data_IF_668613883896
#
_entry.id   IF_668613883896
#
_cell.length_a   1.000
_cell.length_b   1.000
_cell.length_c   1.000
_cell.angle_alpha   90.00
_cell.angle_beta   90.00
_cell.angle_gamma   90.00
#
_symmetry.space_group_name_H-M   'P 1'
#
loop_
_entity.id
_entity.type
_entity.pdbx_description
1 polymer ?
#
# COMPACT_ATOMS: atom_id res chain seq x y z
N UNK A 1 43.93 21.18 58.01
CA UNK A 1 43.41 21.68 57.32
C UNK A 1 43.69 20.55 56.21
N UNK A 2 42.26 20.10 55.88
CA UNK A 2 42.33 18.70 54.63
C UNK A 2 40.94 18.77 54.47
N UNK A 3 39.79 19.04 54.80
CA UNK A 3 38.10 18.88 54.74
C UNK A 3 37.32 19.39 54.03
N UNK A 4 38.15 19.90 52.59
CA UNK A 4 37.49 20.68 51.67
C UNK A 4 37.34 19.89 50.11
N UNK A 5 37.94 18.80 50.05
CA UNK A 5 38.05 18.23 48.43
C UNK A 5 37.07 17.16 48.27
N UNK A 6 36.17 16.29 49.73
CA UNK A 6 35.21 14.91 49.97
C UNK A 6 34.11 15.69 48.69
N UNK A 7 33.42 16.47 49.50
CA UNK A 7 31.61 16.99 48.88
C UNK A 7 32.35 17.58 47.54
N UNK A 8 32.95 17.93 46.85
CA UNK A 8 33.70 18.47 44.97
C UNK A 8 33.78 17.03 44.68
N UNK A 9 34.16 15.46 44.97
CA UNK A 9 34.83 14.70 44.47
C UNK A 9 33.74 13.86 44.30
N UNK A 10 32.62 14.08 44.97
CA UNK A 10 30.98 13.09 45.37
C UNK A 10 30.17 13.85 44.17
N UNK A 11 30.34 14.79 43.91
CA UNK A 11 29.11 15.74 42.98
C UNK A 11 30.29 15.86 41.13
N UNK A 12 31.28 16.29 41.49
CA UNK A 12 32.67 14.90 40.47
C UNK A 12 31.67 13.44 39.85
N UNK A 13 32.15 12.81 40.65
CA UNK A 13 31.79 11.60 40.20
C UNK A 13 30.20 11.15 40.24
N UNK A 14 28.84 11.76 40.23
CA UNK A 14 28.22 12.03 40.37
C UNK A 14 27.33 12.21 38.77
N UNK A 15 28.21 13.24 38.72
CA UNK A 15 28.30 14.31 37.44
C UNK A 15 28.48 13.15 35.98
N UNK A 16 29.48 12.72 36.28
CA UNK A 16 30.09 11.44 35.56
C UNK A 16 29.39 10.46 34.79
N UNK A 17 28.72 10.18 36.26
CA UNK A 17 27.51 9.13 36.32
C UNK A 17 26.58 9.49 35.69
N UNK A 18 26.05 10.76 35.71
CA UNK A 18 24.77 10.98 34.83
C UNK A 18 25.05 11.12 33.20
N UNK A 19 26.11 11.71 32.83
CA UNK A 19 26.80 12.07 31.81
C UNK A 19 27.07 10.78 31.11
N UNK A 20 27.31 9.63 31.60
CA UNK A 20 27.65 8.25 31.10
C UNK A 20 25.91 7.69 30.79
N UNK A 21 25.33 8.19 31.80
CA UNK A 21 23.74 7.25 31.69
C UNK A 21 23.33 8.01 30.28
N UNK A 22 23.63 9.24 30.39
CA UNK A 22 22.84 10.07 28.93
C UNK A 22 23.63 9.46 28.23
N UNK A 23 25.05 9.18 27.93
CA UNK A 23 25.38 8.78 26.61
C UNK A 23 25.06 7.17 26.18
N UNK A 24 24.52 6.39 27.70
CA UNK A 24 24.15 5.58 27.15
C UNK A 24 22.73 5.41 27.01
N UNK A 25 21.90 6.29 27.24
CA UNK A 25 20.36 6.43 27.01
C UNK A 25 20.54 7.09 25.83
N UNK A 26 20.78 6.79 24.67
CA UNK A 26 20.99 7.55 23.24
C UNK A 26 19.19 7.98 22.90
N UNK A 27 19.43 9.07 22.55
CA UNK A 27 18.04 9.90 21.78
C UNK A 27 18.09 8.76 20.92
N UNK A 28 18.63 8.35 19.91
CA UNK A 28 18.82 7.83 18.85
C UNK A 28 17.46 6.82 19.09
N UNK A 29 17.44 6.16 20.45
CA UNK A 29 16.79 4.73 20.67
C UNK A 29 15.27 5.14 20.99
N UNK A 30 15.26 6.65 21.10
CA UNK A 30 13.87 7.04 21.62
C UNK A 30 13.03 7.58 20.31
N UNK A 31 13.83 8.18 19.44
CA UNK A 31 13.69 8.59 18.31
C UNK A 31 13.19 7.60 17.43
N UNK A 32 13.71 6.60 17.18
CA UNK A 32 13.90 5.05 16.24
C UNK A 32 12.37 4.61 17.02
N UNK A 33 12.04 4.38 18.61
CA UNK A 33 11.10 4.09 18.98
C UNK A 33 9.56 4.85 18.33
N UNK A 34 9.80 6.61 18.32
CA UNK A 34 8.71 7.41 17.87
C UNK A 34 8.35 6.74 16.70
N UNK A 35 9.47 6.50 15.47
CA UNK A 35 9.36 6.49 13.72
C UNK A 35 8.70 5.23 14.24
N UNK A 36 9.36 3.78 14.39
CA UNK A 36 8.89 3.01 14.12
C UNK A 36 6.93 3.11 14.64
N UNK A 37 6.36 3.73 15.98
CA UNK A 37 5.22 4.31 15.86
C UNK A 37 4.50 4.44 14.75
N UNK A 38 5.17 5.70 14.10
CA UNK A 38 4.68 6.36 13.08
C UNK A 38 4.37 5.59 11.52
N UNK A 39 5.32 4.39 11.30
CA UNK A 39 5.52 3.62 10.52
C UNK A 39 4.10 2.68 10.25
N UNK A 40 4.12 2.16 11.88
CA UNK A 40 2.87 1.09 12.22
C UNK A 40 1.80 1.99 11.96
N UNK A 41 1.40 3.20 12.50
CA UNK A 41 0.04 3.79 12.35
C UNK A 41 -0.45 3.98 10.77
N UNK A 42 0.84 4.56 9.68
CA UNK A 42 0.63 4.71 8.58
C UNK A 42 0.19 3.20 7.61
N UNK A 43 0.90 1.97 8.24
CA UNK A 43 0.53 0.72 7.40
C UNK A 43 -1.12 0.67 7.99
N UNK A 44 -1.34 0.50 9.45
CA UNK A 44 -2.56 0.83 9.38
C UNK A 44 -3.77 1.22 8.91
N UNK A 45 -3.49 2.53 8.30
CA UNK A 45 -4.17 3.00 7.36
C UNK A 45 -4.19 2.53 6.15
N UNK A 46 -3.22 1.84 5.24
CA UNK A 46 -2.96 0.66 4.26
C UNK A 46 -3.78 -0.55 4.91
N UNK A 47 -3.92 -1.57 5.80
CA UNK A 47 -4.62 -2.10 6.47
C UNK A 47 -6.35 -1.98 6.15
N UNK A 48 -6.48 -0.76 6.68
CA UNK A 48 -8.05 -0.19 6.85
C UNK A 48 -8.62 -0.48 5.44
N UNK A 49 -7.78 0.38 4.82
CA UNK A 49 -8.71 0.25 3.03
C UNK A 49 -8.72 -1.22 2.26
N UNK A 50 -7.45 -2.12 2.79
CA UNK A 50 -7.50 -3.23 2.64
C UNK A 50 -8.36 -4.19 3.05
N UNK A 51 -8.30 -3.80 4.25
CA UNK A 51 -9.48 -4.53 4.99
C UNK A 51 -11.12 -4.12 4.55
N UNK A 52 -11.07 -2.88 4.45
CA UNK A 52 -13.23 -1.92 3.69
C UNK A 52 -12.84 -2.61 2.05
N UNK A 53 -11.79 -3.35 1.20
CA UNK A 53 -12.53 -3.47 0.25
C UNK A 53 -12.64 -4.69 0.32
N UNK A 54 -12.40 -5.66 0.83
CA UNK A 54 -12.27 -6.97 1.37
C UNK A 54 -13.83 -7.01 2.11
N UNK A 55 -13.95 -6.14 2.78
CA UNK A 55 -15.32 -6.47 2.94
C UNK A 55 -16.35 -6.29 2.16
N UNK A 56 -15.92 -4.97 1.31
CA UNK A 56 -17.24 -4.80 0.06
C UNK A 56 -16.54 -5.86 -0.87
N UNK A 57 -16.08 -6.91 -0.48
CA UNK A 57 -16.22 -7.79 -1.81
C UNK A 57 -16.61 -9.57 -0.92
N UNK A 58 -16.16 -9.53 0.50
CA UNK A 58 -16.93 -10.57 0.76
C UNK A 58 -18.10 -10.67 1.90
N UNK A 59 -18.49 -9.78 1.93
CA UNK A 59 -19.56 -9.43 3.38
C UNK A 59 -20.62 -10.02 3.07
N UNK A 60 -21.54 -10.73 3.68
CA UNK A 60 -22.67 -11.13 3.85
C UNK A 60 -23.69 -9.70 4.30
N UNK A 61 -23.47 -8.80 4.35
CA UNK A 61 -24.34 -7.53 4.76
C UNK A 61 -25.01 -7.41 3.79
N UNK A 62 -26.53 -6.87 3.95
CA UNK A 62 -27.61 -6.98 2.40
C UNK A 62 -26.82 -5.70 2.15
N UNK A 63 -26.10 -4.78 2.86
CA UNK A 63 -25.71 -3.10 1.83
C UNK A 63 -24.74 -3.34 1.38
N UNK A 64 -23.65 -4.47 2.07
CA UNK A 64 -22.51 -4.52 0.57
C UNK A 64 -22.73 -5.55 -0.31
N UNK A 65 -23.82 -6.21 -0.59
CA UNK A 65 -24.35 -7.34 -1.21
C UNK A 65 -24.90 -5.90 -2.43
N UNK A 66 -25.97 -5.37 -2.09
CA UNK A 66 -26.80 -4.49 -2.84
C UNK A 66 -25.78 -3.35 -3.36
N UNK A 67 -24.52 -2.63 -2.35
CA UNK A 67 -23.88 -2.13 -3.28
C UNK A 67 -22.94 -2.37 -4.67
N UNK A 68 -21.84 -3.96 -4.13
CA UNK A 68 -21.15 -4.70 -5.06
C UNK A 68 -22.22 -5.15 -6.25
N UNK A 69 -23.47 -5.48 -6.31
CA UNK A 69 -24.54 -5.52 -7.20
C UNK A 69 -25.13 -4.98 -8.41
N UNK A 70 -25.68 -3.61 -7.41
CA UNK A 70 -26.69 -2.84 -8.02
C UNK A 70 -25.92 -1.37 -8.26
N UNK A 71 -25.18 -0.63 -7.03
CA UNK A 71 -24.12 0.23 -7.55
C UNK A 71 -22.65 0.64 -8.54
N UNK A 72 -21.60 -0.55 -7.79
CA UNK A 72 -20.49 -0.70 -7.95
C UNK A 72 -19.86 -1.88 -8.42
N UNK A 73 -20.56 -2.65 -9.09
CA UNK A 73 -20.29 -4.42 -9.62
C UNK A 73 -18.77 -4.23 -10.23
N UNK A 74 -18.78 -3.35 -11.10
CA UNK A 74 -17.05 -2.60 -11.53
C UNK A 74 -16.08 -3.48 -11.10
N UNK A 75 -16.33 -2.68 -9.24
CA UNK A 75 -15.08 -2.67 -8.19
C UNK A 75 -14.64 -4.29 -8.55
N UNK A 76 -15.44 -5.48 -8.93
CA UNK A 76 -14.82 -6.76 -8.33
C UNK A 76 -15.04 -7.03 -10.20
N UNK A 77 -14.52 -6.47 -11.21
CA UNK A 77 -14.44 -6.90 -12.44
C UNK A 77 -13.01 -6.51 -12.55
N UNK A 78 -12.21 -7.62 -11.92
CA UNK A 78 -10.32 -7.38 -12.51
C UNK A 78 -9.78 -7.04 -14.21
N UNK A 79 -11.11 -7.16 -14.91
CA UNK A 79 -10.57 -7.15 -16.43
C UNK A 79 -11.46 -5.76 -16.81
N UNK A 80 -11.51 -5.06 -16.04
CA UNK A 80 -12.67 -3.37 -15.99
C UNK A 80 -11.39 -2.49 -17.01
N UNK A 81 -11.78 -2.06 -18.25
CA UNK A 81 -11.14 -1.20 -18.80
C UNK A 81 -11.19 0.40 -18.37
N UNK A 82 -11.68 0.54 -17.00
CA UNK A 82 -11.56 2.06 -16.59
C UNK A 82 -10.24 1.99 -15.70
N UNK A 83 -9.24 3.39 -16.13
CA UNK A 83 -8.53 3.51 -15.77
C UNK A 83 -7.66 4.05 -14.13
N UNK A 84 -8.92 4.33 -13.41
CA UNK A 84 -9.41 4.81 -11.92
C UNK A 84 -9.32 2.97 -11.12
N UNK A 85 -10.26 2.43 -11.77
CA UNK A 85 -10.54 1.07 -11.22
C UNK A 85 -9.10 -0.09 -11.55
N UNK A 86 -8.83 0.39 -12.77
CA UNK A 86 -7.32 -0.40 -12.94
C UNK A 86 -6.21 -0.01 -12.24
N UNK A 87 -6.19 1.12 -11.39
CA UNK A 87 -4.64 1.26 -11.16
C UNK A 87 -5.12 1.30 -9.57
N UNK A 88 -6.43 1.32 -9.00
CA UNK A 88 -6.65 0.98 -7.29
C UNK A 88 -6.21 -0.69 -7.24
N UNK A 89 -6.99 -1.47 -8.30
CA UNK A 89 -6.14 -2.91 -8.07
C UNK A 89 -4.82 -3.22 -8.10
N UNK A 90 -4.25 -2.13 -8.72
CA UNK A 90 -2.55 -2.10 -9.25
C UNK A 90 -2.09 -2.03 -7.84
N UNK A 91 -2.11 -0.95 -7.65
CA UNK A 91 -1.98 -0.07 -5.81
C UNK A 91 -2.34 -1.49 -4.78
N UNK A 92 -3.62 -1.92 -4.94
CA UNK A 92 -3.47 -2.66 -3.69
C UNK A 92 -3.29 -4.02 -3.71
N UNK A 93 -2.47 -4.42 -4.97
CA UNK A 93 -1.82 -5.50 -4.89
C UNK A 93 -0.43 -5.06 -4.66
N UNK A 94 0.25 -4.17 -4.65
CA UNK A 94 1.40 -3.32 -4.56
C UNK A 94 1.60 -3.13 -3.20
N UNK A 95 0.67 -2.53 -2.36
CA UNK A 95 0.43 -2.44 -0.79
C UNK A 95 0.43 -4.01 -0.21
N UNK A 96 -0.47 -4.71 -0.22
CA UNK A 96 -0.60 -6.17 0.17
C UNK A 96 1.44 -6.39 0.17
N UNK A 97 1.91 -6.61 -1.16
CA UNK A 97 3.92 -6.61 -1.63
C UNK A 97 3.90 -5.89 -0.77
N UNK A 98 3.98 -4.51 -0.52
CA UNK A 98 4.88 -4.00 0.69
C UNK A 98 4.62 -4.19 2.09
N UNK A 99 3.41 -4.18 2.60
CA UNK A 99 3.54 -4.63 3.69
C UNK A 99 3.91 -5.62 4.43
N UNK A 100 3.81 -7.14 3.48
CA UNK A 100 4.17 -7.80 3.90
C UNK A 100 6.10 -8.10 4.22
N UNK A 101 6.52 -6.81 3.20
CA UNK A 101 7.98 -7.23 3.91
C UNK A 101 8.62 -5.79 4.71
N UNK A 102 7.45 -5.15 4.84
CA UNK A 102 7.50 -3.62 6.09
C UNK A 102 8.10 -4.15 7.19
N UNK A 103 7.22 -4.76 7.62
CA UNK A 103 7.46 -5.47 9.20
C UNK A 103 8.42 -6.39 9.46
N UNK A 104 9.70 -6.58 8.40
CA UNK A 104 10.78 -7.60 8.49
C UNK A 104 11.79 -6.26 8.01
N UNK A 105 11.68 -5.04 7.95
CA UNK A 105 12.92 -3.82 7.76
C UNK A 105 12.36 -2.90 9.43
N UNK A 106 11.45 -2.77 9.27
CA UNK A 106 11.26 -1.86 10.49
C UNK A 106 11.69 -2.54 11.95
N UNK A 107 11.57 -3.97 11.99
CA UNK A 107 12.08 -4.29 12.96
C UNK A 107 13.44 -4.73 13.18
N UNK A 108 14.26 -4.60 11.97
CA UNK A 108 15.98 -4.73 11.68
C UNK A 108 16.69 -4.44 13.09
N UNK A 109 17.76 -5.44 13.62
CA UNK A 109 18.70 -4.82 15.01
C UNK A 109 19.48 -3.75 13.92
N UNK A 110 19.81 -3.41 13.08
CA UNK A 110 20.84 -2.79 12.76
C UNK A 110 20.25 -1.46 11.62
N UNK A 111 18.98 -1.10 11.70
CA UNK A 111 18.58 0.02 11.27
C UNK A 111 18.34 1.54 11.35
N UNK A 112 19.02 2.37 10.71
CA UNK A 112 18.96 3.50 11.24
C UNK A 112 18.02 4.51 11.39
N UNK A 113 18.38 5.53 11.60
CA UNK A 113 16.95 6.60 12.17
C UNK A 113 17.01 7.11 10.77
N UNK A 114 17.54 7.59 10.02
CA UNK A 114 17.51 7.57 8.32
C UNK A 114 16.46 7.14 7.59
N UNK A 115 16.94 5.54 7.40
CA UNK A 115 16.45 4.67 7.05
C UNK A 115 14.80 4.72 7.37
N UNK A 116 14.56 4.43 8.58
CA UNK A 116 13.14 4.77 9.55
C UNK A 116 12.70 5.32 8.78
N UNK A 117 13.19 6.82 9.05
CA UNK A 117 12.77 8.31 8.43
C UNK A 117 11.92 8.02 6.83
N UNK A 118 12.87 7.56 5.89
CA UNK A 118 12.61 6.93 4.56
C UNK A 118 11.85 6.36 4.30
N UNK A 119 11.59 5.00 5.09
CA UNK A 119 10.49 3.92 5.39
C UNK A 119 9.00 4.99 5.68
N UNK A 120 9.15 5.74 6.47
CA UNK A 120 8.17 6.46 7.07
C UNK A 120 7.48 6.83 5.69
N UNK A 121 8.47 7.81 5.34
CA UNK A 121 7.68 8.89 3.94
C UNK A 121 7.29 7.90 2.92
N UNK A 122 8.04 6.24 2.81
CA UNK A 122 7.33 5.70 1.79
C UNK A 122 5.92 4.93 2.11
N UNK A 123 6.06 4.59 3.78
CA UNK A 123 4.66 3.84 4.05
C UNK A 123 3.79 4.89 4.08
N UNK A 124 3.53 6.40 4.40
CA UNK A 124 2.67 7.66 4.20
C UNK A 124 2.00 7.39 2.62
N UNK A 125 3.37 7.63 2.12
CA UNK A 125 2.90 8.28 0.29
C UNK A 125 2.20 6.79 -0.06
N UNK A 126 2.14 5.71 0.03
CA UNK A 126 1.63 4.72 -0.26
C UNK A 126 0.39 4.32 0.58
N UNK A 127 -0.16 4.83 2.01
CA UNK A 127 -1.36 4.61 2.70
C UNK A 127 -2.19 5.63 1.69
N UNK A 128 -1.53 7.44 1.64
CA UNK A 128 -2.36 8.07 0.62
C UNK A 128 -2.43 7.76 -0.83
N UNK A 129 -1.47 7.29 -1.55
CA UNK A 129 -2.18 6.90 -3.09
C UNK A 129 -2.96 6.05 -2.86
N UNK A 130 -3.02 4.66 -1.85
CA UNK A 130 -3.78 3.62 -1.89
C UNK A 130 -5.49 4.03 -1.66
N UNK A 131 -5.22 4.82 -0.78
CA UNK A 131 -6.55 5.87 -0.49
C UNK A 131 -7.44 6.79 -1.29
N UNK A 132 -6.42 7.83 -2.28
CA UNK A 132 -7.19 8.54 -3.20
C UNK A 132 -7.76 7.21 -4.85
N UNK A 133 -6.63 6.36 -4.34
CA UNK A 133 -6.94 5.53 -6.00
C UNK A 133 -8.47 4.42 -5.60
N UNK A 134 -8.58 4.32 -4.56
CA UNK A 134 -9.71 3.58 -3.75
C UNK A 134 -10.76 4.71 -3.79
N UNK A 135 -10.71 6.24 -3.28
CA UNK A 135 -12.14 6.61 -3.51
C UNK A 135 -12.04 6.55 -5.34
N UNK A 136 -11.41 7.10 -5.85
CA UNK A 136 -11.26 7.14 -6.97
C UNK A 136 -12.00 6.18 -7.96
N UNK A 137 -11.75 4.70 -7.79
CA UNK A 137 -12.20 3.62 -7.89
C UNK A 137 -13.73 3.66 -8.00
N UNK A 138 -14.28 4.10 -6.73
CA UNK A 138 -15.50 3.57 -6.05
C UNK A 138 -16.37 4.72 -7.16
N UNK A 139 -15.74 5.67 -7.12
CA UNK A 139 -16.49 6.96 -8.02
C UNK A 139 -16.98 6.55 -9.08
N UNK A 140 -15.14 5.94 -9.73
CA UNK A 140 -15.67 5.70 -11.24
C UNK A 140 -16.53 4.63 -11.77
N UNK A 141 -17.17 3.37 -10.64
CA UNK A 141 -17.22 2.42 -10.89
C UNK A 141 -19.14 2.63 -10.31
N UNK A 142 -19.43 3.71 -9.63
CA UNK A 142 -20.31 4.32 -9.39
C UNK A 142 -21.05 4.70 -10.70
N UNK A 143 -20.15 5.72 -11.21
CA UNK A 143 -20.89 6.22 -12.38
C UNK A 143 -20.87 5.04 -13.80
N UNK A 144 -20.13 4.27 -14.14
CA UNK A 144 -20.21 3.31 -14.87
C UNK A 144 -21.69 2.60 -14.55
N UNK A 145 -21.78 2.52 -13.33
CA UNK A 145 -23.23 2.04 -12.85
C UNK A 145 -22.92 0.23 -13.23
N UNK A 146 -24.59 -0.24 -12.82
CA UNK A 146 -24.86 -2.04 -12.67
C UNK A 146 -24.52 -2.65 -14.37
N UNK A 147 -24.83 -1.37 -15.65
CA UNK A 147 -24.94 -1.44 -16.87
C UNK A 147 -23.86 -1.39 -17.70
N UNK A 148 -22.01 -0.94 -17.23
CA UNK A 148 -20.71 -1.26 -17.65
C UNK A 148 -21.07 -2.50 -18.30
N UNK A 149 -20.18 -2.16 -19.47
CA UNK A 149 -20.18 -3.42 -20.39
C UNK A 149 -19.09 -3.99 -20.13
N UNK A 150 -19.27 -5.28 -19.31
CA UNK A 150 -18.45 -6.52 -19.02
C UNK A 150 -18.12 -6.88 -20.26
N UNK A 151 -18.97 -6.82 -21.49
CA UNK A 151 -18.30 -7.15 -22.63
C UNK A 151 -17.15 -6.62 -23.34
N UNK A 152 -16.54 -5.65 -22.96
CA UNK A 152 -15.47 -4.92 -23.75
C UNK A 152 -14.52 -5.84 -23.96
N UNK A 153 -13.98 -6.55 -22.80
CA UNK A 153 -12.83 -7.36 -22.48
C UNK A 153 -12.99 -8.83 -23.62
N UNK A 154 -14.28 -9.60 -23.31
CA UNK A 154 -15.32 -10.47 -24.36
C UNK A 154 -15.11 -9.81 -26.01
N UNK A 155 -15.72 -8.54 -25.99
CA UNK A 155 -15.51 -8.25 -27.25
C UNK A 155 -13.83 -7.79 -28.33
N UNK A 156 -13.01 -7.36 -27.10
CA UNK A 156 -11.61 -7.22 -27.15
C UNK A 156 -11.04 -8.87 -28.14
N UNK A 157 -11.31 -9.48 -26.93
CA UNK A 157 -10.91 -10.98 -27.35
C UNK A 157 -11.48 -11.67 -28.54
N UNK A 158 -12.63 -11.38 -28.55
CA UNK A 158 -13.70 -11.62 -30.09
C UNK A 158 -13.18 -10.99 -31.40
N UNK A 159 -12.79 -8.84 -31.04
CA UNK A 159 -12.26 -9.04 -32.36
C UNK A 159 -10.68 -9.17 -32.43
N UNK A 160 -9.97 -9.47 -31.48
CA UNK A 160 -8.85 -9.97 -31.79
C UNK A 160 -8.36 -11.60 -32.65
N UNK A 161 -9.52 -12.36 -31.78
CA UNK A 161 -9.98 -13.44 -32.82
C UNK A 161 -10.31 -13.39 -34.18
N UNK A 162 -11.33 -12.20 -34.52
CA UNK A 162 -11.53 -12.02 -35.85
C UNK A 162 -10.29 -11.45 -36.56
N UNK A 163 -9.61 -10.73 -36.15
CA UNK A 163 -8.50 -10.16 -36.73
C UNK A 163 -7.66 -11.18 -37.23
N UNK A 164 -7.47 -12.44 -36.56
CA UNK A 164 -6.56 -13.43 -36.39
C UNK A 164 -6.85 -14.29 -37.83
N UNK A 165 -8.03 -14.39 -37.72
CA UNK A 165 -8.86 -15.58 -38.86
C UNK A 165 -8.91 -14.75 -39.87
N UNK A 166 -9.17 -13.32 -40.33
CA UNK A 166 -8.91 -12.26 -41.67
C UNK A 166 -7.73 -12.61 -41.98
N UNK A 167 -6.07 -12.31 -41.01
CA UNK A 167 -5.50 -12.31 -41.51
C UNK A 167 -5.09 -13.85 -42.07
N UNK A 168 -5.51 -14.88 -40.97
CA UNK A 168 -5.25 -16.53 -41.85
C UNK A 168 -5.55 -16.30 -43.62
N UNK A 169 -6.93 -16.09 -43.51
CA UNK A 169 -7.81 -16.09 -44.73
C UNK A 169 -7.35 -15.33 -45.71
N UNK A 170 -6.77 -14.10 -45.51
CA UNK A 170 -6.18 -13.18 -46.83
C UNK A 170 -4.65 -14.21 -47.23
N UNK A 171 -3.69 -14.38 -46.28
CA UNK A 171 -2.79 -15.55 -46.58
C UNK A 171 -3.34 -16.52 -47.30
N UNK A 172 -4.17 -17.47 -47.69
CA UNK A 172 -4.84 -18.37 -47.68
C UNK A 172 -5.18 -17.99 -49.28
N UNK A 173 -5.63 -17.05 -49.07
CA UNK A 173 -6.15 -16.57 -50.66
C UNK A 173 -4.99 -15.89 -51.79
N UNK A 174 -3.82 -14.83 -51.10
CA UNK A 174 -2.67 -14.80 -51.23
C UNK A 174 -1.67 -16.12 -52.33
N UNK A 175 -1.62 -17.49 -51.88
CA UNK A 175 -1.19 -18.62 -51.83
C UNK A 175 -1.94 -19.30 -52.88
N UNK A 176 -2.84 -19.36 -53.12
CA UNK A 176 -3.54 -19.68 -53.91
C UNK A 176 -3.85 -18.99 -55.64
N UNK A 177 -2.83 -17.91 -55.36
CA UNK A 177 -2.75 -17.28 -56.78
C UNK A 177 -1.63 -17.35 -57.25
N UNK A 178 -0.24 -17.86 -56.81
CA UNK A 178 0.70 -18.07 -57.62
C UNK A 178 1.00 -19.30 -57.82
#
# INVERSE_FOLDING_TARGET
MATLKIPGLFIAALLIAAALLMLYTRPDASEQAALRGSIRLSAEDIEDVIAEYEDFQSSEAAEKIADRTLYRPALLDLDCSDPSIEAFHYELSGARRFLRRLNLRVNAEEVSTNELDSLLKVTDGRARELKETWLSARRAAFALGPKYEKNEVENRTLRRQALEEQAFEDEQREGHSA
#
